data_IF_599670876239
#
_entry.id   IF_599670876239
#
_cell.length_a   1.000
_cell.length_b   1.000
_cell.length_c   1.000
_cell.angle_alpha   90.00
_cell.angle_beta   90.00
_cell.angle_gamma   90.00
#
_symmetry.space_group_name_H-M   'P 1'
#
loop_
_entity.id
_entity.type
_entity.pdbx_description
1 polymer ?
2 polymer ?
3 non-polymer ?
#
loop_
_entity_poly.entity_id
_entity_poly.type
_entity_poly.pdbx_seq_one_letter_code
_entity_poly.pdbx_strand_id
2 'polyribonucleotide' 'GGCCAGGUAGCUCAGUUGGUAGAGCACUGGACUGAAAAUCCAGGUGUCGGCGGUUCGAUUCCGCCCCUGGCCACC' ?
#
# COMPACT_ATOMS: atom_id res chain seq x y z
N UNK A 1 -27.28 -15.51 -8.01
CA UNK A 1 -27.86 -16.67 -7.36
C UNK A 1 -28.03 -16.43 -5.86
N UNK A 2 -27.27 -15.47 -5.34
CA UNK A 2 -27.31 -15.13 -3.92
C UNK A 2 -28.70 -14.68 -3.48
N UNK A 3 -29.32 -13.83 -4.30
CA UNK A 3 -30.66 -13.34 -4.02
C UNK A 3 -31.68 -14.46 -4.03
N UNK A 4 -31.46 -15.45 -4.89
CA UNK A 4 -32.37 -16.59 -4.99
C UNK A 4 -32.30 -17.47 -3.75
N UNK A 5 -31.08 -17.82 -3.35
CA UNK A 5 -30.87 -18.63 -2.15
C UNK A 5 -31.37 -17.90 -0.91
N UNK A 6 -31.11 -16.60 -0.86
CA UNK A 6 -31.58 -15.76 0.25
C UNK A 6 -33.10 -15.67 0.25
N UNK A 7 -33.69 -15.81 -0.94
CA UNK A 7 -35.14 -15.82 -1.06
C UNK A 7 -35.71 -17.13 -0.51
N UNK A 8 -35.04 -18.24 -0.83
CA UNK A 8 -35.45 -19.56 -0.36
C UNK A 8 -35.35 -19.68 1.16
N UNK A 9 -34.33 -19.04 1.73
CA UNK A 9 -34.09 -19.10 3.17
C UNK A 9 -34.88 -18.03 3.91
N UNK A 10 -35.56 -17.17 3.16
CA UNK A 10 -36.31 -16.08 3.76
C UNK A 10 -35.40 -15.09 4.46
N UNK A 11 -34.27 -14.80 3.84
CA UNK A 11 -33.28 -13.91 4.42
C UNK A 11 -33.13 -12.62 3.62
N UNK A 12 -32.25 -11.74 4.11
CA UNK A 12 -31.92 -10.50 3.42
C UNK A 12 -30.41 -10.33 3.38
N UNK A 13 -29.83 -10.34 2.18
CA UNK A 13 -28.40 -10.19 2.03
C UNK A 13 -28.06 -8.88 1.35
N UNK A 14 -26.89 -8.32 1.65
CA UNK A 14 -26.49 -7.04 1.07
C UNK A 14 -24.99 -6.98 0.80
N UNK A 15 -24.61 -6.26 -0.26
CA UNK A 15 -23.21 -5.93 -0.48
C UNK A 15 -22.89 -4.72 0.37
N UNK A 16 -21.78 -4.74 1.10
CA UNK A 16 -21.54 -3.75 2.13
C UNK A 16 -20.08 -3.29 2.23
N UNK A 17 -19.89 -2.00 2.50
CA UNK A 17 -18.58 -1.45 2.78
C UNK A 17 -17.86 -0.87 1.58
N UNK A 18 -16.54 -0.86 1.63
CA UNK A 18 -15.72 -0.34 0.55
C UNK A 18 -16.03 -0.99 -0.78
N UNK A 19 -16.42 -2.26 -0.73
CA UNK A 19 -16.83 -2.99 -1.92
C UNK A 19 -17.90 -2.21 -2.68
N UNK A 20 -18.88 -1.69 -1.95
CA UNK A 20 -19.90 -0.82 -2.53
C UNK A 20 -19.26 0.45 -3.08
N UNK A 21 -18.42 1.07 -2.27
CA UNK A 21 -17.75 2.31 -2.63
C UNK A 21 -17.08 2.18 -4.00
N UNK A 22 -16.14 1.25 -4.09
CA UNK A 22 -15.43 0.96 -5.34
C UNK A 22 -16.38 0.71 -6.51
N UNK A 23 -17.55 0.13 -6.24
CA UNK A 23 -18.53 -0.08 -7.29
C UNK A 23 -19.05 1.25 -7.80
N UNK A 24 -19.41 2.13 -6.86
CA UNK A 24 -19.86 3.48 -7.21
C UNK A 24 -18.70 4.29 -7.78
N UNK A 25 -17.48 3.91 -7.43
CA UNK A 25 -16.29 4.56 -7.97
C UNK A 25 -15.91 3.93 -9.31
N UNK A 26 -16.66 2.91 -9.71
CA UNK A 26 -16.46 2.25 -10.99
C UNK A 26 -15.40 1.16 -10.95
N UNK A 27 -14.55 1.19 -9.92
CA UNK A 27 -13.48 0.22 -9.77
C UNK A 27 -14.03 -1.16 -9.48
N UNK A 28 -13.63 -2.15 -10.27
CA UNK A 28 -14.11 -3.50 -10.08
C UNK A 28 -13.10 -4.34 -9.29
N UNK A 29 -13.58 -4.93 -8.20
CA UNK A 29 -12.74 -5.75 -7.34
C UNK A 29 -13.25 -7.19 -7.28
N UNK A 30 -12.36 -8.10 -6.91
CA UNK A 30 -12.69 -9.52 -6.82
C UNK A 30 -13.08 -9.92 -5.40
N UNK A 31 -13.03 -8.97 -4.48
CA UNK A 31 -13.41 -9.24 -3.10
C UNK A 31 -14.73 -8.56 -2.76
N UNK A 32 -15.74 -9.37 -2.46
CA UNK A 32 -17.07 -8.86 -2.15
C UNK A 32 -17.45 -9.13 -0.70
N UNK A 33 -17.92 -8.11 0.00
CA UNK A 33 -18.33 -8.24 1.39
C UNK A 33 -19.84 -8.28 1.53
N UNK A 34 -20.33 -9.34 2.19
CA UNK A 34 -21.76 -9.52 2.38
C UNK A 34 -22.20 -9.38 3.83
N UNK A 35 -23.33 -8.71 4.04
CA UNK A 35 -23.98 -8.64 5.33
C UNK A 35 -25.36 -9.28 5.23
N UNK A 36 -25.58 -10.31 6.04
CA UNK A 36 -26.81 -11.09 5.97
C UNK A 36 -27.62 -11.01 7.26
N UNK A 37 -28.89 -10.64 7.13
CA UNK A 37 -29.82 -10.69 8.25
C UNK A 37 -30.31 -12.14 8.40
N UNK A 38 -30.04 -12.73 9.55
CA UNK A 38 -30.20 -14.17 9.72
C UNK A 38 -28.83 -14.82 9.60
N UNK A 39 -28.79 -16.14 9.51
CA UNK A 39 -27.50 -16.84 9.46
C UNK A 39 -26.82 -16.74 8.10
N UNK A 40 -25.62 -16.17 8.09
CA UNK A 40 -24.84 -16.04 6.86
C UNK A 40 -24.09 -17.33 6.55
N UNK A 41 -23.79 -18.11 7.59
CA UNK A 41 -23.01 -19.33 7.45
C UNK A 41 -23.70 -20.34 6.53
N UNK A 42 -24.96 -20.63 6.82
CA UNK A 42 -25.72 -21.59 6.02
C UNK A 42 -25.90 -21.10 4.59
N UNK A 43 -26.02 -19.79 4.41
CA UNK A 43 -26.16 -19.19 3.09
C UNK A 43 -24.88 -19.42 2.29
N UNK A 44 -23.75 -19.18 2.94
CA UNK A 44 -22.45 -19.36 2.30
C UNK A 44 -22.20 -20.83 1.97
N UNK A 45 -22.61 -21.71 2.87
CA UNK A 45 -22.44 -23.15 2.68
C UNK A 45 -23.29 -23.63 1.51
N UNK A 46 -24.51 -23.14 1.42
CA UNK A 46 -25.42 -23.52 0.34
C UNK A 46 -24.92 -22.99 -1.00
N UNK A 47 -24.47 -21.74 -1.00
CA UNK A 47 -23.94 -21.12 -2.21
C UNK A 47 -22.70 -21.86 -2.69
N UNK A 48 -21.86 -22.27 -1.75
CA UNK A 48 -20.65 -23.02 -2.08
C UNK A 48 -21.00 -24.43 -2.56
N UNK A 49 -22.11 -24.95 -2.07
CA UNK A 49 -22.54 -26.30 -2.40
C UNK A 49 -23.14 -26.37 -3.81
N UNK A 50 -23.91 -25.35 -4.17
CA UNK A 50 -24.53 -25.31 -5.50
C UNK A 50 -23.49 -25.16 -6.61
N UNK A 51 -22.49 -24.32 -6.36
CA UNK A 51 -21.43 -24.09 -7.34
C UNK A 51 -20.37 -25.20 -7.27
N UNK A 52 -20.47 -26.04 -6.26
CA UNK A 52 -19.54 -27.15 -6.11
C UNK A 52 -18.14 -26.70 -5.77
N UNK A 53 -18.01 -25.82 -4.79
CA UNK A 53 -16.72 -25.34 -4.34
C UNK A 53 -16.59 -25.45 -2.82
N UNK A 54 -15.35 -25.38 -2.33
CA UNK A 54 -15.09 -25.50 -0.90
C UNK A 54 -15.62 -24.30 -0.13
N UNK A 55 -15.83 -24.48 1.17
CA UNK A 55 -16.31 -23.42 2.04
C UNK A 55 -15.48 -23.34 3.31
N UNK A 56 -15.26 -22.12 3.81
CA UNK A 56 -14.46 -21.90 5.01
C UNK A 56 -15.28 -21.18 6.07
N UNK A 57 -16.00 -21.96 6.90
CA UNK A 57 -16.85 -21.44 7.98
C UNK A 57 -16.08 -20.96 9.20
N UNK A 58 -16.58 -19.91 9.83
CA UNK A 58 -16.07 -19.41 11.10
C UNK A 58 -17.26 -19.07 12.00
N UNK A 59 -17.74 -20.08 12.76
CA UNK A 59 -18.93 -19.99 13.60
C UNK A 59 -18.82 -18.96 14.72
N UNK A 60 -17.66 -18.89 15.37
CA UNK A 60 -17.46 -17.94 16.47
C UNK A 60 -17.52 -16.50 15.98
N UNK A 61 -16.91 -16.25 14.81
CA UNK A 61 -17.00 -14.94 14.18
C UNK A 61 -18.37 -14.78 13.54
N UNK A 62 -18.93 -15.89 13.05
CA UNK A 62 -20.20 -15.87 12.37
C UNK A 62 -20.05 -15.48 10.91
N UNK A 63 -18.86 -15.74 10.37
CA UNK A 63 -18.56 -15.35 8.99
C UNK A 63 -17.98 -16.52 8.21
N UNK A 64 -18.30 -16.60 6.92
CA UNK A 64 -17.80 -17.70 6.09
C UNK A 64 -17.22 -17.18 4.78
N UNK A 65 -16.10 -17.76 4.36
CA UNK A 65 -15.43 -17.34 3.13
C UNK A 65 -15.47 -18.45 2.07
N UNK A 66 -15.75 -18.07 0.83
CA UNK A 66 -15.78 -19.03 -0.27
C UNK A 66 -15.31 -18.38 -1.56
N UNK A 67 -14.63 -19.16 -2.40
CA UNK A 67 -14.06 -18.61 -3.63
C UNK A 67 -14.69 -19.22 -4.88
N UNK A 68 -15.23 -18.35 -5.73
CA UNK A 68 -15.80 -18.79 -7.01
C UNK A 68 -15.05 -18.12 -8.17
N UNK A 69 -14.30 -18.93 -8.91
CA UNK A 69 -13.46 -18.38 -9.97
C UNK A 69 -12.41 -17.46 -9.39
N UNK A 70 -12.36 -16.22 -9.86
CA UNK A 70 -11.45 -15.22 -9.31
C UNK A 70 -12.15 -14.41 -8.22
N UNK A 71 -13.43 -14.66 -8.00
CA UNK A 71 -14.19 -13.94 -6.99
C UNK A 71 -13.98 -14.50 -5.60
N UNK A 72 -13.65 -13.61 -4.66
CA UNK A 72 -13.51 -13.97 -3.26
C UNK A 72 -14.69 -13.43 -2.47
N UNK A 73 -15.54 -14.34 -1.99
CA UNK A 73 -16.77 -13.96 -1.30
C UNK A 73 -16.67 -14.15 0.21
N UNK A 74 -17.14 -13.15 0.95
CA UNK A 74 -17.19 -13.21 2.40
C UNK A 74 -18.60 -12.88 2.89
N UNK A 75 -19.24 -13.85 3.55
CA UNK A 75 -20.55 -13.64 4.11
C UNK A 75 -20.46 -13.43 5.62
N UNK A 76 -21.05 -12.33 6.09
CA UNK A 76 -21.01 -11.97 7.50
C UNK A 76 -22.41 -11.69 8.05
N UNK A 77 -22.65 -12.14 9.28
CA UNK A 77 -23.94 -11.91 9.92
C UNK A 77 -24.00 -10.48 10.46
N UNK A 78 -25.15 -9.83 10.29
CA UNK A 78 -25.34 -8.46 10.76
C UNK A 78 -25.14 -8.35 12.27
N UNK A 79 -24.27 -7.44 12.68
CA UNK A 79 -23.95 -7.26 14.10
C UNK A 79 -23.89 -5.78 14.47
N UNK A 80 -24.47 -5.43 15.62
CA UNK A 80 -24.50 -4.05 16.07
C UNK A 80 -23.18 -3.61 16.70
N UNK A 81 -22.46 -4.56 17.28
CA UNK A 81 -21.20 -4.26 17.95
C UNK A 81 -20.05 -5.07 17.35
N UNK A 82 -18.85 -4.51 17.41
CA UNK A 82 -17.66 -5.18 16.88
C UNK A 82 -17.22 -6.30 17.81
N UNK A 93 -30.36 -10.93 20.52
CA UNK A 93 -31.24 -10.12 19.68
C UNK A 93 -30.62 -9.89 18.30
N UNK A 94 -31.40 -10.13 17.23
CA UNK A 94 -30.93 -9.96 15.85
C UNK A 94 -30.63 -8.49 15.53
N UNK A 95 -29.49 -8.25 14.91
CA UNK A 95 -29.07 -6.90 14.56
C UNK A 95 -29.53 -6.51 13.16
N UNK A 96 -30.10 -5.32 13.04
CA UNK A 96 -30.53 -4.81 11.74
C UNK A 96 -29.32 -4.39 10.93
N UNK A 97 -29.50 -4.29 9.62
CA UNK A 97 -28.46 -3.82 8.72
C UNK A 97 -27.94 -2.45 9.13
N UNK A 98 -28.86 -1.55 9.43
CA UNK A 98 -28.53 -0.18 9.83
C UNK A 98 -27.60 -0.16 11.03
N UNK A 99 -27.79 -1.10 11.96
CA UNK A 99 -26.95 -1.20 13.14
C UNK A 99 -25.56 -1.71 12.78
N UNK A 100 -25.48 -2.50 11.71
CA UNK A 100 -24.21 -3.06 11.27
C UNK A 100 -23.42 -2.03 10.48
N UNK A 101 -24.11 -1.12 9.82
CA UNK A 101 -23.46 -0.08 9.04
C UNK A 101 -23.00 1.10 9.89
N UNK A 102 -23.68 1.32 11.02
CA UNK A 102 -23.41 2.47 11.87
C UNK A 102 -22.17 2.26 12.74
N UNK A 103 -21.71 1.02 12.83
CA UNK A 103 -20.50 0.71 13.60
C UNK A 103 -19.25 0.90 12.75
N UNK A 104 -19.44 1.29 11.50
CA UNK A 104 -18.31 1.42 10.57
C UNK A 104 -17.67 2.80 10.68
N UNK A 105 -16.63 3.02 9.88
CA UNK A 105 -15.81 4.22 10.02
C UNK A 105 -16.41 5.46 9.34
N UNK A 106 -16.40 5.48 8.01
CA UNK A 106 -16.77 6.67 7.25
C UNK A 106 -18.01 6.49 6.39
N UNK A 107 -18.67 7.60 6.07
CA UNK A 107 -19.95 7.58 5.36
C UNK A 107 -19.87 6.88 4.00
N UNK A 108 -18.72 6.95 3.34
CA UNK A 108 -18.54 6.31 2.05
C UNK A 108 -18.42 4.79 2.19
N UNK A 109 -17.98 4.36 3.37
CA UNK A 109 -17.86 2.93 3.67
C UNK A 109 -19.06 2.40 4.43
N UNK A 110 -20.04 3.26 4.67
CA UNK A 110 -21.21 2.91 5.46
C UNK A 110 -22.42 2.51 4.63
N UNK A 111 -22.28 2.48 3.31
CA UNK A 111 -23.44 2.22 2.44
C UNK A 111 -23.59 0.75 2.08
N UNK A 112 -24.67 0.43 1.39
CA UNK A 112 -25.00 -0.95 1.04
C UNK A 112 -25.85 -1.06 -0.22
N UNK A 113 -25.67 -2.15 -0.96
CA UNK A 113 -26.46 -2.44 -2.15
C UNK A 113 -27.18 -3.78 -2.01
N UNK A 114 -28.51 -3.75 -2.12
CA UNK A 114 -29.32 -4.95 -1.89
C UNK A 114 -29.26 -5.95 -3.04
N UNK A 115 -28.95 -7.20 -2.71
CA UNK A 115 -28.92 -8.27 -3.70
C UNK A 115 -30.22 -9.08 -3.71
N UNK A 116 -31.16 -8.69 -2.86
CA UNK A 116 -32.46 -9.34 -2.80
C UNK A 116 -33.25 -9.10 -4.08
N UNK A 117 -33.85 -10.17 -4.63
CA UNK A 117 -34.44 -10.15 -5.96
C UNK A 117 -35.47 -9.05 -6.22
N UNK A 118 -36.23 -8.69 -5.19
CA UNK A 118 -37.29 -7.70 -5.36
C UNK A 118 -36.75 -6.27 -5.54
N UNK A 119 -35.87 -5.86 -4.64
CA UNK A 119 -35.29 -4.52 -4.64
C UNK A 119 -33.93 -4.47 -5.34
N UNK A 120 -33.56 -5.57 -5.99
CA UNK A 120 -32.21 -5.76 -6.54
C UNK A 120 -31.73 -4.56 -7.37
N UNK A 121 -30.54 -4.08 -7.03
CA UNK A 121 -29.95 -2.93 -7.69
C UNK A 121 -30.00 -1.68 -6.83
N UNK A 122 -30.79 -1.71 -5.77
CA UNK A 122 -31.00 -0.54 -4.93
C UNK A 122 -29.84 -0.30 -3.97
N UNK A 123 -29.36 0.94 -3.94
CA UNK A 123 -28.33 1.35 -2.99
C UNK A 123 -28.96 1.86 -1.70
N UNK A 124 -28.60 1.26 -0.58
CA UNK A 124 -29.14 1.66 0.71
C UNK A 124 -28.15 2.54 1.48
N UNK A 125 -28.48 3.83 1.59
CA UNK A 125 -27.62 4.78 2.29
C UNK A 125 -28.41 5.56 3.33
N UNK A 126 -28.11 5.29 4.60
CA UNK A 126 -28.77 5.98 5.72
C UNK A 126 -28.12 7.32 6.06
N UNK A 127 -26.80 7.37 6.04
CA UNK A 127 -26.05 8.49 6.60
C UNK A 127 -25.67 9.55 5.56
N UNK A 128 -26.12 9.35 4.32
CA UNK A 128 -25.83 10.29 3.26
C UNK A 128 -24.41 10.16 2.74
N UNK A 129 -23.91 8.92 2.71
CA UNK A 129 -22.58 8.66 2.23
C UNK A 129 -22.42 8.90 0.74
N UNK A 130 -23.53 8.84 0.02
CA UNK A 130 -23.54 9.10 -1.40
C UNK A 130 -23.20 10.56 -1.69
N UNK A 131 -23.79 11.45 -0.89
CA UNK A 131 -23.54 12.88 -1.00
C UNK A 131 -22.08 13.21 -0.71
N UNK A 132 -21.53 12.57 0.31
CA UNK A 132 -20.13 12.77 0.68
C UNK A 132 -19.20 12.21 -0.38
N UNK A 133 -19.65 11.13 -1.03
CA UNK A 133 -18.90 10.53 -2.12
C UNK A 133 -18.87 11.45 -3.32
N UNK A 134 -19.99 12.15 -3.55
CA UNK A 134 -20.10 13.09 -4.65
C UNK A 134 -19.40 14.41 -4.33
N UNK A 135 -19.34 14.74 -3.04
CA UNK A 135 -18.71 15.99 -2.61
C UNK A 135 -17.24 15.78 -2.21
N UNK A 136 -16.76 14.55 -2.38
CA UNK A 136 -15.38 14.20 -2.05
C UNK A 136 -15.04 14.49 -0.59
N UNK A 137 -15.88 13.99 0.32
CA UNK A 137 -15.72 14.27 1.74
C UNK A 137 -15.57 13.01 2.58
N UNK A 138 -14.55 12.99 3.44
CA UNK A 138 -14.39 11.92 4.42
C UNK A 138 -15.02 12.33 5.74
N UNK A 139 -16.10 11.66 6.11
CA UNK A 139 -16.88 12.07 7.27
C UNK A 139 -17.17 10.90 8.21
N UNK A 140 -16.88 11.09 9.49
CA UNK A 140 -17.17 10.08 10.49
C UNK A 140 -18.65 10.05 10.83
N UNK A 141 -19.12 8.90 11.32
CA UNK A 141 -20.53 8.71 11.62
C UNK A 141 -20.91 9.34 12.96
N UNK A 142 -20.00 9.32 13.92
CA UNK A 142 -20.25 9.85 15.25
C UNK A 142 -19.00 10.51 15.82
N UNK A 143 -19.19 11.51 16.70
CA UNK A 143 -18.08 12.29 17.28
C UNK A 143 -17.04 11.45 18.03
N UNK A 144 -17.43 10.28 18.49
CA UNK A 144 -16.54 9.42 19.27
C UNK A 144 -15.77 8.43 18.40
N UNK A 145 -15.94 8.56 17.08
CA UNK A 145 -15.39 7.61 16.11
C UNK A 145 -13.89 7.35 16.28
N UNK A 146 -13.09 8.42 16.32
CA UNK A 146 -11.65 8.27 16.42
C UNK A 146 -11.23 7.81 17.81
N UNK A 147 -12.04 8.12 18.81
CA UNK A 147 -11.78 7.70 20.18
C UNK A 147 -11.97 6.18 20.31
N UNK A 148 -13.03 5.68 19.68
CA UNK A 148 -13.32 4.26 19.67
C UNK A 148 -12.17 3.47 19.03
N UNK A 149 -11.84 3.84 17.80
CA UNK A 149 -10.77 3.18 17.06
C UNK A 149 -9.78 4.21 16.52
N UNK A 150 -8.71 4.49 17.29
CA UNK A 150 -7.67 5.44 16.91
C UNK A 150 -7.01 5.12 15.57
N UNK A 151 -7.00 3.85 15.19
CA UNK A 151 -6.44 3.42 13.91
C UNK A 151 -7.07 4.18 12.75
N UNK A 152 -8.38 4.45 12.88
CA UNK A 152 -9.12 5.19 11.87
C UNK A 152 -8.47 6.52 11.52
N UNK A 153 -7.79 7.13 12.49
CA UNK A 153 -7.08 8.39 12.28
C UNK A 153 -6.18 8.28 11.06
N UNK A 154 -5.46 7.17 10.96
CA UNK A 154 -4.64 6.92 9.79
C UNK A 154 -5.52 6.69 8.57
N UNK A 155 -6.47 5.77 8.72
CA UNK A 155 -7.31 5.31 7.62
C UNK A 155 -7.92 6.46 6.84
N UNK A 156 -8.56 7.38 7.55
CA UNK A 156 -9.17 8.55 6.94
C UNK A 156 -8.17 9.23 6.02
N UNK A 157 -7.03 9.60 6.58
CA UNK A 157 -5.97 10.25 5.83
C UNK A 157 -5.65 9.42 4.59
N UNK A 158 -5.45 8.12 4.81
CA UNK A 158 -5.12 7.20 3.72
C UNK A 158 -6.18 7.31 2.63
N UNK A 159 -7.45 7.25 3.01
CA UNK A 159 -8.52 7.35 2.04
C UNK A 159 -8.46 8.70 1.36
N UNK A 160 -8.27 9.75 2.16
CA UNK A 160 -8.19 11.11 1.64
C UNK A 160 -7.02 11.23 0.69
N UNK A 161 -6.04 10.35 0.85
CA UNK A 161 -4.91 10.30 -0.05
C UNK A 161 -5.28 9.64 -1.36
N UNK A 162 -5.96 8.50 -1.29
CA UNK A 162 -6.26 7.73 -2.48
C UNK A 162 -7.33 8.39 -3.36
N UNK A 163 -8.48 8.69 -2.75
CA UNK A 163 -9.62 9.19 -3.49
C UNK A 163 -9.53 10.69 -3.71
N UNK A 164 -8.48 11.31 -3.16
CA UNK A 164 -8.31 12.75 -3.20
C UNK A 164 -9.54 13.46 -2.62
N UNK A 165 -9.98 12.99 -1.46
CA UNK A 165 -11.10 13.61 -0.77
C UNK A 165 -10.59 14.56 0.30
N UNK A 166 -11.52 15.21 1.00
CA UNK A 166 -11.16 16.13 2.07
C UNK A 166 -11.94 15.82 3.34
N UNK A 167 -11.28 15.96 4.47
CA UNK A 167 -11.93 15.75 5.76
C UNK A 167 -12.90 16.88 6.06
N UNK A 168 -14.08 16.53 6.56
CA UNK A 168 -15.05 17.55 6.95
C UNK A 168 -14.53 18.30 8.17
N UNK A 169 -15.06 19.50 8.40
CA UNK A 169 -14.65 20.31 9.54
C UNK A 169 -14.84 19.54 10.84
N UNK A 170 -15.99 18.89 10.98
CA UNK A 170 -16.27 18.01 12.09
C UNK A 170 -15.18 16.96 12.23
N UNK A 171 -15.07 16.12 11.20
CA UNK A 171 -14.11 15.03 11.19
C UNK A 171 -12.68 15.50 11.42
N UNK A 172 -12.33 16.66 10.89
CA UNK A 172 -10.97 17.21 11.04
C UNK A 172 -10.71 17.62 12.49
N UNK A 173 -11.64 18.37 13.08
CA UNK A 173 -11.52 18.78 14.47
C UNK A 173 -11.44 17.56 15.39
N UNK A 174 -12.31 16.59 15.14
CA UNK A 174 -12.35 15.37 15.95
C UNK A 174 -11.05 14.59 15.82
N UNK A 175 -10.47 14.57 14.63
CA UNK A 175 -9.22 13.87 14.39
C UNK A 175 -8.08 14.54 15.14
N UNK A 176 -7.99 15.86 15.01
CA UNK A 176 -6.96 16.65 15.70
C UNK A 176 -7.07 16.47 17.21
N UNK A 177 -8.30 16.48 17.73
CA UNK A 177 -8.55 16.23 19.14
C UNK A 177 -8.06 14.84 19.53
N UNK A 178 -8.38 13.85 18.71
CA UNK A 178 -7.99 12.47 18.97
C UNK A 178 -6.47 12.31 19.04
N UNK A 179 -5.76 13.02 18.17
CA UNK A 179 -4.30 12.95 18.16
C UNK A 179 -3.72 13.68 19.35
N UNK A 180 -4.33 14.81 19.70
CA UNK A 180 -3.90 15.62 20.84
C UNK A 180 -3.98 14.86 22.18
N UNK A 181 -4.89 13.90 22.25
CA UNK A 181 -5.05 13.11 23.47
C UNK A 181 -4.04 11.97 23.54
N UNK A 182 -3.27 11.82 22.46
CA UNK A 182 -2.26 10.78 22.40
C UNK A 182 -2.85 9.39 22.31
N UNK A 183 -4.06 9.32 21.75
CA UNK A 183 -4.76 8.04 21.60
C UNK A 183 -4.06 7.15 20.59
N UNK A 184 -3.22 7.75 19.76
CA UNK A 184 -2.49 7.01 18.74
C UNK A 184 -1.45 6.11 19.38
N UNK A 185 -0.97 6.49 20.56
CA UNK A 185 -0.04 5.68 21.32
C UNK A 185 -0.75 4.54 22.05
N UNK A 186 -1.98 4.80 22.48
CA UNK A 186 -2.77 3.81 23.19
C UNK A 186 -3.26 2.69 22.26
N UNK A 187 -3.39 3.02 20.98
CA UNK A 187 -3.84 2.05 19.98
C UNK A 187 -2.83 0.91 19.81
N UNK A 188 -3.33 -0.29 19.48
CA UNK A 188 -2.45 -1.45 19.24
C UNK A 188 -1.41 -1.18 18.15
N UNK A 189 -0.15 -1.51 18.44
CA UNK A 189 0.95 -1.25 17.52
C UNK A 189 0.74 -1.95 16.18
N UNK A 190 0.24 -3.18 16.24
CA UNK A 190 0.06 -4.00 15.05
C UNK A 190 -0.91 -3.44 14.03
N UNK A 191 -2.05 -2.95 14.51
CA UNK A 191 -3.06 -2.37 13.62
C UNK A 191 -2.52 -1.13 12.93
N UNK A 192 -1.76 -0.33 13.67
CA UNK A 192 -1.17 0.90 13.14
C UNK A 192 -0.12 0.60 12.08
N UNK A 193 0.80 -0.31 12.42
CA UNK A 193 1.85 -0.73 11.51
C UNK A 193 1.23 -1.30 10.23
N UNK A 194 0.19 -2.11 10.40
CA UNK A 194 -0.51 -2.68 9.26
C UNK A 194 -1.19 -1.61 8.41
N UNK A 195 -1.68 -0.56 9.08
CA UNK A 195 -2.30 0.57 8.40
C UNK A 195 -1.28 1.31 7.54
N UNK A 196 -0.08 1.49 8.09
CA UNK A 196 1.00 2.15 7.35
C UNK A 196 1.42 1.29 6.17
N UNK A 197 1.48 -0.02 6.39
CA UNK A 197 1.80 -0.97 5.32
C UNK A 197 0.79 -0.87 4.20
N UNK A 198 -0.48 -0.70 4.56
CA UNK A 198 -1.53 -0.49 3.57
C UNK A 198 -1.34 0.84 2.86
N UNK A 199 -0.84 1.82 3.60
CA UNK A 199 -0.65 3.16 3.08
C UNK A 199 0.43 3.21 2.00
N UNK A 200 1.59 2.62 2.30
CA UNK A 200 2.74 2.72 1.39
C UNK A 200 2.52 2.00 0.06
N UNK A 201 1.48 1.18 -0.02
CA UNK A 201 1.18 0.45 -1.24
C UNK A 201 0.38 1.31 -2.23
N UNK A 202 -0.08 2.47 -1.76
CA UNK A 202 -0.83 3.39 -2.60
C UNK A 202 0.08 4.13 -3.57
N UNK A 203 -0.44 4.48 -4.73
CA UNK A 203 0.30 5.28 -5.70
C UNK A 203 0.26 6.76 -5.29
N UNK A 204 -0.80 7.12 -4.58
CA UNK A 204 -0.98 8.48 -4.07
C UNK A 204 -0.42 8.61 -2.66
N UNK A 205 0.29 7.56 -2.23
CA UNK A 205 0.87 7.48 -0.88
C UNK A 205 1.63 8.73 -0.44
N UNK A 206 2.25 9.43 -1.39
CA UNK A 206 2.94 10.68 -1.07
C UNK A 206 1.98 11.72 -0.47
N UNK A 207 0.79 11.81 -1.04
CA UNK A 207 -0.25 12.70 -0.51
C UNK A 207 -0.65 12.28 0.90
N UNK A 208 -0.70 10.98 1.12
CA UNK A 208 -1.00 10.41 2.43
C UNK A 208 0.08 10.81 3.43
N UNK A 209 1.32 10.90 2.94
CA UNK A 209 2.44 11.33 3.76
C UNK A 209 2.32 12.82 4.07
N UNK A 210 1.79 13.59 3.12
CA UNK A 210 1.52 15.00 3.34
C UNK A 210 0.47 15.15 4.44
N UNK A 211 -0.54 14.29 4.41
CA UNK A 211 -1.58 14.32 5.43
C UNK A 211 -1.06 13.80 6.77
N UNK A 212 -0.02 12.97 6.72
CA UNK A 212 0.62 12.46 7.92
C UNK A 212 1.47 13.56 8.57
N UNK A 213 2.05 14.41 7.72
CA UNK A 213 2.86 15.52 8.20
C UNK A 213 1.97 16.63 8.76
N UNK A 214 0.86 16.89 8.06
CA UNK A 214 -0.07 17.94 8.47
C UNK A 214 -0.62 17.69 9.87
N UNK A 215 -1.08 16.48 10.12
CA UNK A 215 -1.67 16.14 11.40
C UNK A 215 -0.65 15.49 12.33
N UNK A 216 0.58 15.36 11.86
CA UNK A 216 1.72 14.95 12.68
C UNK A 216 1.51 13.62 13.42
N UNK A 217 1.01 12.62 12.70
CA UNK A 217 0.76 11.31 13.30
C UNK A 217 2.04 10.47 13.40
N UNK A 218 2.98 10.73 12.50
CA UNK A 218 4.23 9.96 12.46
C UNK A 218 5.11 10.25 13.66
N UNK A 219 4.99 11.45 14.23
CA UNK A 219 5.70 11.79 15.45
C UNK A 219 5.17 10.93 16.60
N UNK A 220 3.87 10.67 16.58
CA UNK A 220 3.25 9.82 17.58
C UNK A 220 3.63 8.36 17.41
N UNK A 221 3.43 7.83 16.20
CA UNK A 221 3.71 6.42 15.94
C UNK A 221 5.20 6.09 16.02
N UNK A 222 6.01 6.80 15.24
CA UNK A 222 7.44 6.55 15.21
C UNK A 222 8.17 7.35 16.29
N UNK A 223 8.98 6.65 17.09
CA UNK A 223 9.71 7.31 18.17
C UNK A 223 10.98 7.99 17.65
N UNK A 224 11.07 9.30 17.87
CA UNK A 224 12.23 10.06 17.47
C UNK A 224 12.12 10.68 16.08
N UNK A 225 10.95 10.56 15.47
CA UNK A 225 10.74 11.08 14.13
C UNK A 225 10.28 12.53 14.14
N UNK A 226 10.97 13.38 13.37
CA UNK A 226 10.58 14.77 13.21
C UNK A 226 10.70 15.20 11.74
N UNK A 227 9.81 16.10 11.32
CA UNK A 227 9.78 16.55 9.93
C UNK A 227 10.72 17.71 9.65
N UNK A 228 11.39 17.65 8.50
CA UNK A 228 12.20 18.77 8.02
C UNK A 228 12.01 18.95 6.51
N UNK A 229 12.67 19.96 5.95
CA UNK A 229 12.47 20.30 4.55
C UNK A 229 13.27 19.39 3.60
N UNK A 230 14.49 19.05 4.00
CA UNK A 230 15.37 18.23 3.17
C UNK A 230 14.74 16.88 2.84
N UNK A 231 14.10 16.27 3.83
CA UNK A 231 13.44 15.00 3.66
C UNK A 231 12.27 15.13 2.67
N UNK A 232 11.51 16.21 2.80
CA UNK A 232 10.37 16.48 1.93
C UNK A 232 10.81 16.64 0.46
N UNK A 233 11.84 17.46 0.26
CA UNK A 233 12.39 17.67 -1.07
C UNK A 233 12.95 16.37 -1.62
N UNK A 234 13.51 15.54 -0.74
CA UNK A 234 13.97 14.21 -1.13
C UNK A 234 12.81 13.33 -1.55
N UNK A 235 11.64 13.56 -0.95
CA UNK A 235 10.46 12.77 -1.26
C UNK A 235 9.86 13.17 -2.61
N UNK A 236 9.91 14.46 -2.92
CA UNK A 236 9.41 14.92 -4.22
C UNK A 236 10.39 14.56 -5.34
N UNK A 237 11.68 14.64 -5.04
CA UNK A 237 12.71 14.21 -5.99
C UNK A 237 12.56 12.72 -6.26
N UNK A 238 12.34 11.96 -5.19
CA UNK A 238 12.09 10.53 -5.31
C UNK A 238 10.80 10.27 -6.07
N UNK A 239 9.85 11.20 -5.95
CA UNK A 239 8.60 11.12 -6.71
C UNK A 239 8.89 11.22 -8.20
N UNK A 240 9.71 12.20 -8.58
CA UNK A 240 10.08 12.39 -9.98
C UNK A 240 10.84 11.19 -10.53
N UNK A 241 11.84 10.73 -9.77
CA UNK A 241 12.64 9.58 -10.16
C UNK A 241 11.78 8.33 -10.33
N UNK A 242 10.87 8.11 -9.39
CA UNK A 242 9.93 7.00 -9.45
C UNK A 242 9.05 7.11 -10.69
N UNK A 243 8.61 8.33 -10.99
CA UNK A 243 7.79 8.56 -12.20
C UNK A 243 8.55 8.17 -13.46
N UNK A 244 9.76 8.68 -13.61
CA UNK A 244 10.59 8.40 -14.78
C UNK A 244 10.89 6.90 -14.92
N UNK A 245 11.33 6.29 -13.83
CA UNK A 245 11.69 4.88 -13.81
C UNK A 245 10.49 3.99 -14.12
N UNK A 246 9.34 4.34 -13.55
CA UNK A 246 8.11 3.59 -13.80
C UNK A 246 7.53 3.95 -15.16
N UNK A 247 8.12 4.94 -15.83
CA UNK A 247 7.71 5.30 -17.17
C UNK A 247 8.47 4.49 -18.21
N UNK A 248 9.79 4.70 -18.28
CA UNK A 248 10.60 4.03 -19.30
C UNK A 248 10.93 2.58 -18.94
N UNK A 249 11.27 2.36 -17.68
CA UNK A 249 11.76 1.06 -17.20
C UNK A 249 10.65 0.18 -16.62
N UNK A 250 9.40 0.57 -16.85
CA UNK A 250 8.23 0.00 -16.15
C UNK A 250 8.18 -1.53 -16.08
N UNK A 251 8.84 -2.21 -17.00
CA UNK A 251 8.96 -3.67 -16.92
C UNK A 251 9.80 -4.08 -15.71
N UNK A 252 10.65 -3.18 -15.24
CA UNK A 252 11.58 -3.45 -14.14
C UNK A 252 11.04 -3.02 -12.77
N UNK A 253 9.78 -2.60 -12.72
CA UNK A 253 9.20 -2.00 -11.51
C UNK A 253 9.33 -2.83 -10.24
N UNK A 254 9.57 -2.13 -9.13
CA UNK A 254 9.58 -2.73 -7.79
C UNK A 254 8.62 -1.94 -6.91
N UNK A 255 8.57 -2.26 -5.62
CA UNK A 255 7.71 -1.53 -4.70
C UNK A 255 8.37 -0.20 -4.33
N UNK A 256 7.71 0.89 -4.70
CA UNK A 256 8.27 2.23 -4.54
C UNK A 256 8.09 2.81 -3.14
N UNK A 257 6.99 2.47 -2.48
CA UNK A 257 6.66 3.03 -1.18
C UNK A 257 7.73 2.82 -0.13
N UNK A 258 8.41 1.68 -0.21
CA UNK A 258 9.48 1.36 0.73
C UNK A 258 10.64 2.33 0.60
N UNK A 259 10.85 2.86 -0.61
CA UNK A 259 11.89 3.86 -0.84
C UNK A 259 11.57 5.13 -0.05
N UNK A 260 10.33 5.59 -0.17
CA UNK A 260 9.86 6.74 0.59
C UNK A 260 10.01 6.49 2.08
N UNK A 261 9.67 5.27 2.49
CA UNK A 261 9.80 4.89 3.90
C UNK A 261 11.25 4.98 4.37
N UNK A 262 12.18 4.61 3.49
CA UNK A 262 13.61 4.68 3.80
C UNK A 262 14.06 6.14 3.88
N UNK A 263 13.51 6.98 3.01
CA UNK A 263 13.82 8.40 3.02
C UNK A 263 13.35 9.05 4.32
N UNK A 264 12.16 8.66 4.78
CA UNK A 264 11.61 9.20 6.01
C UNK A 264 12.46 8.86 7.23
N UNK A 265 12.98 7.64 7.28
CA UNK A 265 13.75 7.17 8.42
C UNK A 265 15.25 7.37 8.24
N UNK A 266 15.64 8.03 7.16
CA UNK A 266 17.05 8.23 6.81
C UNK A 266 17.83 8.93 7.92
N UNK A 267 17.23 9.95 8.53
CA UNK A 267 17.90 10.71 9.57
C UNK A 267 17.75 10.09 10.96
N UNK A 268 16.91 9.06 11.04
CA UNK A 268 16.70 8.36 12.30
C UNK A 268 17.89 7.49 12.67
N UNK A 269 17.99 7.15 13.95
CA UNK A 269 19.04 6.26 14.44
C UNK A 269 18.90 4.88 13.82
N UNK A 270 20.02 4.19 13.66
CA UNK A 270 20.01 2.87 13.05
C UNK A 270 19.25 1.86 13.91
N UNK A 271 19.27 2.08 15.22
CA UNK A 271 18.55 1.21 16.14
C UNK A 271 17.04 1.32 15.94
N UNK A 272 16.54 2.55 15.99
CA UNK A 272 15.12 2.81 15.79
C UNK A 272 14.68 2.47 14.37
N UNK A 273 15.59 2.63 13.41
CA UNK A 273 15.30 2.32 12.03
C UNK A 273 15.15 0.82 11.81
N UNK A 274 16.10 0.06 12.36
CA UNK A 274 16.07 -1.39 12.26
C UNK A 274 14.87 -1.96 13.02
N UNK A 275 14.55 -1.34 14.15
CA UNK A 275 13.41 -1.76 14.96
C UNK A 275 12.10 -1.50 14.22
N UNK A 276 12.00 -0.32 13.61
CA UNK A 276 10.79 0.06 12.87
C UNK A 276 10.59 -0.83 11.65
N UNK A 277 11.65 -1.02 10.87
CA UNK A 277 11.59 -1.90 9.71
C UNK A 277 11.33 -3.34 10.13
N UNK A 278 11.72 -3.68 11.35
CA UNK A 278 11.42 -4.99 11.91
C UNK A 278 9.94 -5.11 12.19
N UNK A 279 9.35 -4.05 12.74
CA UNK A 279 7.93 -4.02 13.02
C UNK A 279 7.08 -3.98 11.76
N UNK A 280 7.62 -3.35 10.71
CA UNK A 280 6.91 -3.18 9.45
C UNK A 280 6.90 -4.45 8.62
N UNK A 281 7.69 -5.45 9.04
CA UNK A 281 7.88 -6.67 8.27
C UNK A 281 8.29 -6.36 6.84
N UNK A 282 9.31 -5.52 6.70
CA UNK A 282 9.79 -5.08 5.40
C UNK A 282 10.49 -6.21 4.66
N UNK A 283 10.44 -6.18 3.32
CA UNK A 283 11.16 -7.15 2.49
C UNK A 283 12.67 -7.09 2.70
N UNK A 284 13.37 -8.15 2.31
CA UNK A 284 14.81 -8.25 2.54
C UNK A 284 15.60 -7.16 1.81
N UNK A 285 15.19 -6.86 0.58
CA UNK A 285 15.88 -5.84 -0.22
C UNK A 285 15.73 -4.46 0.40
N UNK A 286 14.66 -4.27 1.17
CA UNK A 286 14.43 -3.00 1.85
C UNK A 286 15.43 -2.85 3.01
N UNK A 287 15.61 -3.92 3.78
CA UNK A 287 16.57 -3.92 4.87
C UNK A 287 18.00 -3.76 4.33
N UNK A 288 18.30 -4.45 3.24
CA UNK A 288 19.61 -4.36 2.61
C UNK A 288 19.88 -2.95 2.11
N UNK A 289 18.88 -2.36 1.44
CA UNK A 289 19.02 -1.01 0.90
C UNK A 289 19.15 0.02 2.01
N UNK A 290 18.47 -0.22 3.12
CA UNK A 290 18.56 0.68 4.27
C UNK A 290 19.93 0.61 4.94
N UNK A 291 20.38 -0.61 5.22
CA UNK A 291 21.69 -0.82 5.85
C UNK A 291 22.81 -0.33 4.95
N UNK A 292 22.57 -0.36 3.63
CA UNK A 292 23.55 0.15 2.68
C UNK A 292 23.49 1.66 2.60
N UNK A 293 22.30 2.22 2.80
CA UNK A 293 22.10 3.66 2.74
C UNK A 293 22.69 4.38 3.94
N UNK A 294 22.55 3.77 5.11
CA UNK A 294 22.99 4.38 6.36
C UNK A 294 24.50 4.51 6.46
N UNK A 295 25.22 3.63 5.78
CA UNK A 295 26.68 3.59 5.92
C UNK A 295 27.42 3.77 4.59
N UNK A 296 27.39 2.75 3.74
CA UNK A 296 28.24 2.70 2.56
C UNK A 296 27.80 3.64 1.44
N UNK A 297 26.63 4.23 1.56
CA UNK A 297 26.08 5.08 0.51
C UNK A 297 26.94 6.32 0.27
N UNK A 298 27.39 6.95 1.35
CA UNK A 298 28.21 8.14 1.25
C UNK A 298 29.51 7.88 0.51
N UNK A 299 30.26 6.88 0.97
CA UNK A 299 31.52 6.50 0.34
C UNK A 299 31.29 6.06 -1.10
N UNK A 300 30.15 5.44 -1.36
CA UNK A 300 29.78 5.03 -2.71
C UNK A 300 29.63 6.25 -3.62
N UNK A 301 28.95 7.28 -3.12
CA UNK A 301 28.79 8.53 -3.85
C UNK A 301 30.15 9.18 -4.10
N UNK A 302 31.00 9.17 -3.07
CA UNK A 302 32.34 9.74 -3.18
C UNK A 302 33.16 9.01 -4.24
N UNK A 303 32.92 7.71 -4.38
CA UNK A 303 33.60 6.92 -5.41
C UNK A 303 33.02 7.22 -6.80
N UNK A 304 31.72 7.48 -6.85
CA UNK A 304 31.07 7.81 -8.11
C UNK A 304 31.51 9.19 -8.61
N UNK A 305 31.91 10.05 -7.67
CA UNK A 305 32.44 11.36 -8.03
C UNK A 305 33.83 11.23 -8.65
N UNK A 306 34.56 10.20 -8.22
CA UNK A 306 35.91 9.96 -8.70
C UNK A 306 35.90 9.10 -9.97
N UNK A 307 34.71 8.73 -10.42
CA UNK A 307 34.56 7.87 -11.58
C UNK A 307 34.93 8.60 -12.87
N UNK A 308 35.84 8.01 -13.63
CA UNK A 308 36.27 8.57 -14.91
C UNK A 308 35.86 7.65 -16.06
N UNK A 309 36.43 6.44 -16.09
CA UNK A 309 36.07 5.46 -17.10
C UNK A 309 34.69 4.88 -16.82
N UNK A 310 34.06 4.32 -17.84
CA UNK A 310 32.72 3.77 -17.70
C UNK A 310 32.72 2.42 -16.99
N UNK A 311 33.84 1.71 -17.06
CA UNK A 311 33.95 0.38 -16.46
C UNK A 311 33.95 0.44 -14.94
N UNK A 312 34.52 1.51 -14.39
CA UNK A 312 34.50 1.73 -12.95
C UNK A 312 33.07 1.93 -12.48
N UNK A 313 32.32 2.73 -13.26
CA UNK A 313 30.91 2.97 -12.99
C UNK A 313 30.14 1.65 -13.03
N UNK A 314 30.44 0.84 -14.04
CA UNK A 314 29.88 -0.49 -14.16
C UNK A 314 30.10 -1.31 -12.89
N UNK A 315 31.37 -1.53 -12.55
CA UNK A 315 31.76 -2.29 -11.35
C UNK A 315 31.09 -1.77 -10.08
N UNK A 316 30.95 -0.45 -9.95
CA UNK A 316 30.38 0.14 -8.76
C UNK A 316 28.85 0.07 -8.73
N UNK A 317 28.23 -0.08 -9.90
CA UNK A 317 26.77 -0.07 -10.00
C UNK A 317 26.15 -1.47 -10.08
N UNK A 318 26.52 -2.21 -11.12
CA UNK A 318 25.90 -3.50 -11.45
C UNK A 318 25.60 -4.45 -10.27
N UNK A 319 26.54 -4.59 -9.31
CA UNK A 319 26.19 -5.47 -8.18
C UNK A 319 25.04 -4.96 -7.32
N UNK A 320 24.79 -3.66 -7.36
CA UNK A 320 23.73 -3.06 -6.54
C UNK A 320 22.34 -3.38 -7.09
N UNK A 321 21.34 -3.27 -6.21
CA UNK A 321 19.95 -3.47 -6.60
C UNK A 321 19.44 -2.22 -7.33
N UNK A 322 18.20 -2.27 -7.79
CA UNK A 322 17.60 -1.14 -8.49
C UNK A 322 17.26 -0.01 -7.52
N UNK A 323 16.85 -0.38 -6.32
CA UNK A 323 16.51 0.57 -5.27
C UNK A 323 17.68 1.50 -4.95
N UNK A 324 18.86 0.91 -4.82
CA UNK A 324 20.07 1.67 -4.54
C UNK A 324 20.34 2.68 -5.65
N UNK A 325 20.13 2.26 -6.89
CA UNK A 325 20.32 3.13 -8.05
C UNK A 325 19.33 4.30 -8.02
N UNK A 326 18.08 3.99 -7.71
CA UNK A 326 17.04 5.01 -7.60
C UNK A 326 17.37 6.00 -6.49
N UNK A 327 18.02 5.52 -5.44
CA UNK A 327 18.47 6.39 -4.36
C UNK A 327 19.68 7.21 -4.81
N UNK A 328 20.43 6.68 -5.77
CA UNK A 328 21.58 7.38 -6.32
C UNK A 328 21.16 8.46 -7.31
N UNK A 329 19.95 8.33 -7.85
CA UNK A 329 19.44 9.32 -8.78
C UNK A 329 18.99 10.60 -8.08
N UNK A 330 18.99 10.57 -6.75
CA UNK A 330 18.63 11.74 -5.96
C UNK A 330 19.68 12.84 -6.12
N UNK A 331 20.91 12.44 -6.42
CA UNK A 331 21.98 13.38 -6.66
C UNK A 331 21.91 13.91 -8.09
N UNK A 332 21.99 15.23 -8.23
CA UNK A 332 21.88 15.87 -9.55
C UNK A 332 23.03 15.49 -10.47
N UNK A 333 24.24 15.46 -9.91
CA UNK A 333 25.43 15.15 -10.69
C UNK A 333 25.46 13.69 -11.13
N UNK A 334 24.90 12.82 -10.28
CA UNK A 334 24.93 11.38 -10.54
C UNK A 334 23.75 10.91 -11.41
N UNK A 335 22.75 11.77 -11.58
CA UNK A 335 21.53 11.41 -12.30
C UNK A 335 21.79 10.92 -13.72
N UNK A 336 22.33 11.80 -14.56
CA UNK A 336 22.61 11.47 -15.96
C UNK A 336 23.56 10.29 -16.08
N UNK A 337 24.44 10.14 -15.10
CA UNK A 337 25.38 9.02 -15.07
C UNK A 337 24.63 7.70 -14.88
N UNK A 338 23.74 7.67 -13.88
CA UNK A 338 22.92 6.50 -13.60
C UNK A 338 22.07 6.14 -14.82
N UNK A 339 21.41 7.16 -15.38
CA UNK A 339 20.58 6.96 -16.57
C UNK A 339 21.38 6.37 -17.72
N UNK A 340 22.56 6.94 -17.96
CA UNK A 340 23.46 6.47 -19.00
C UNK A 340 23.84 5.01 -18.75
N UNK A 341 24.02 4.65 -17.49
CA UNK A 341 24.28 3.26 -17.14
C UNK A 341 23.07 2.39 -17.43
N UNK A 342 21.88 2.96 -17.29
CA UNK A 342 20.64 2.23 -17.43
C UNK A 342 20.31 1.90 -18.88
N UNK A 343 20.04 2.93 -19.67
CA UNK A 343 19.55 2.69 -21.03
C UNK A 343 20.64 2.43 -22.07
N UNK A 344 21.90 2.49 -21.65
CA UNK A 344 23.01 2.29 -22.59
C UNK A 344 24.07 1.30 -22.13
N UNK A 345 24.79 1.65 -21.07
CA UNK A 345 26.04 0.98 -20.68
C UNK A 345 25.94 -0.54 -20.50
N UNK A 346 24.90 -1.01 -19.83
CA UNK A 346 24.80 -2.43 -19.48
C UNK A 346 24.21 -3.26 -20.62
N UNK A 347 23.91 -2.62 -21.74
CA UNK A 347 23.36 -3.32 -22.90
C UNK A 347 24.42 -3.53 -23.98
N UNK A 348 24.74 -4.80 -24.23
CA UNK A 348 25.77 -5.19 -25.21
C UNK A 348 25.83 -6.72 -25.31
N UNK A 349 26.44 -7.22 -26.38
CA UNK A 349 26.56 -8.65 -26.59
C UNK A 349 27.74 -8.98 -27.53
N UNK A 350 27.95 -10.26 -27.77
CA UNK A 350 29.03 -10.72 -28.65
C UNK A 350 28.58 -11.89 -29.52
N UNK A 351 29.09 -11.96 -30.77
CA UNK A 351 28.74 -13.03 -31.71
C UNK A 351 29.35 -14.38 -31.34
N UNK A 352 29.21 -15.36 -32.22
CA UNK A 352 29.64 -16.73 -31.93
C UNK A 352 31.15 -16.92 -31.98
N UNK A 353 31.73 -16.79 -33.18
CA UNK A 353 33.14 -17.08 -33.40
C UNK A 353 34.07 -16.32 -32.44
N UNK A 354 33.73 -15.07 -32.15
CA UNK A 354 34.54 -14.27 -31.26
C UNK A 354 34.60 -14.88 -29.86
N UNK A 355 33.42 -15.14 -29.28
CA UNK A 355 33.34 -15.78 -27.97
C UNK A 355 34.02 -17.15 -27.97
N UNK A 356 33.87 -17.88 -29.08
CA UNK A 356 34.55 -19.17 -29.23
C UNK A 356 36.06 -19.00 -29.17
N UNK A 357 36.56 -17.87 -29.67
CA UNK A 357 37.98 -17.55 -29.58
C UNK A 357 38.34 -17.09 -28.16
N UNK A 358 37.37 -16.54 -27.45
CA UNK A 358 37.59 -16.08 -26.09
C UNK A 358 37.73 -17.25 -25.12
N UNK A 359 36.97 -18.30 -25.37
CA UNK A 359 37.01 -19.48 -24.52
C UNK A 359 38.22 -20.37 -24.83
N UNK A 360 38.82 -20.13 -25.99
CA UNK A 360 39.98 -20.89 -26.46
C UNK A 360 39.70 -22.39 -26.47
N UNK A 365 37.93 -21.55 -16.01
CA UNK A 365 37.29 -21.26 -14.75
C UNK A 365 36.95 -19.78 -14.59
N UNK A 366 37.49 -19.17 -13.53
CA UNK A 366 37.26 -17.76 -13.26
C UNK A 366 37.99 -16.88 -14.27
N UNK A 367 39.05 -17.44 -14.86
CA UNK A 367 39.87 -16.71 -15.81
C UNK A 367 39.08 -16.30 -17.05
N UNK A 368 38.09 -17.11 -17.41
CA UNK A 368 37.20 -16.77 -18.51
C UNK A 368 36.41 -15.53 -18.15
N UNK A 369 35.97 -15.46 -16.89
CA UNK A 369 35.24 -14.30 -16.40
C UNK A 369 36.09 -13.04 -16.39
N UNK A 370 37.30 -13.15 -15.85
CA UNK A 370 38.22 -12.02 -15.82
C UNK A 370 38.53 -11.53 -17.22
N UNK A 371 38.73 -12.47 -18.14
CA UNK A 371 39.00 -12.14 -19.54
C UNK A 371 37.82 -11.41 -20.17
N UNK A 372 36.62 -11.93 -19.95
CA UNK A 372 35.40 -11.30 -20.43
C UNK A 372 35.28 -9.87 -19.89
N UNK A 373 35.63 -9.69 -18.62
CA UNK A 373 35.63 -8.36 -18.01
C UNK A 373 36.63 -7.44 -18.71
N UNK A 374 37.80 -7.98 -19.03
CA UNK A 374 38.82 -7.22 -19.74
C UNK A 374 38.34 -6.80 -21.12
N UNK A 375 37.57 -7.68 -21.76
CA UNK A 375 37.03 -7.40 -23.09
C UNK A 375 35.94 -6.34 -23.01
N UNK A 376 35.13 -6.39 -21.95
CA UNK A 376 34.08 -5.41 -21.76
C UNK A 376 34.66 -4.03 -21.48
N UNK A 377 35.69 -3.97 -20.62
CA UNK A 377 36.35 -2.71 -20.34
C UNK A 377 37.18 -2.25 -21.54
N UNK A 378 37.46 -3.19 -22.45
CA UNK A 378 38.12 -2.85 -23.71
C UNK A 378 37.12 -2.22 -24.69
N UNK A 379 35.88 -2.69 -24.64
CA UNK A 379 34.84 -2.16 -25.51
C UNK A 379 34.33 -0.79 -25.03
N UNK A 380 34.09 -0.69 -23.73
CA UNK A 380 33.59 0.56 -23.14
C UNK A 380 34.52 1.74 -23.41
N UNK A 381 35.71 1.70 -22.82
CA UNK A 381 36.67 2.77 -22.97
C UNK A 381 37.38 2.74 -24.31
#
# INVERSE_FOLDING_TARGET
MVGQIAKEMGLRAYIVGGVVRDILLGKEVWDVDFVVEGNAIELAKELARRHGVNVHPFPEFGTAHLKIGKLKLEFATARRETYPRPGAYPKVEPASLKEDLIRRDFTINAMAISVNLEDYGTLIDYFGGLRDLKDKVIRVLHPVSFIEDPVRILRALRFAGRLNFKLSRSTEKLLKQAVNLGLLKEAPRGRLINEIKLALREDRFLEILELYRKYRVLEEIIEGFQWNEKVLQKLYALRKVVDWHALEFSEERIDYGWLYLLILISNLDYERGKHFLEEMSAPSWVRETYKFMKFKLGSLKEELKKAKENYEVYRLLKPLHTSVLLLLMLEEELKEKIKLYLEKLRKVKLPKEKIEELKKQGLKGKELGERIEELKREIMNKIKLAAALEHHHHHH
#
